data_IF_453843327694
#
_entry.id   IF_453843327694
#
_cell.length_a   1.000
_cell.length_b   1.000
_cell.length_c   1.000
_cell.angle_alpha   90.00
_cell.angle_beta   90.00
_cell.angle_gamma   90.00
#
_symmetry.space_group_name_H-M   'P 1'
#
loop_
_entity.id
_entity.type
_entity.pdbx_description
1 polymer ?
#
# COMPACT_ATOMS: atom_id res chain seq x y z
N UNK A 1 5.31 -69.58 -18.41
CA UNK A 1 4.46 -69.26 -17.58
C UNK A 1 5.32 -68.54 -17.04
N UNK A 2 4.58 -67.24 -16.69
CA UNK A 2 4.50 -66.58 -15.59
C UNK A 2 6.37 -66.81 -14.69
N UNK A 3 6.88 -65.16 -14.80
CA UNK A 3 6.34 -64.34 -13.68
C UNK A 3 7.18 -62.73 -13.93
N UNK A 4 6.48 -62.12 -14.15
CA UNK A 4 6.67 -60.51 -14.63
C UNK A 4 7.05 -59.55 -13.33
N UNK A 5 8.20 -58.84 -13.56
CA UNK A 5 8.52 -57.83 -12.07
C UNK A 5 8.42 -56.55 -12.53
N UNK A 6 7.13 -56.02 -12.69
CA UNK A 6 6.74 -54.43 -13.27
C UNK A 6 8.00 -53.82 -12.03
N UNK A 7 9.17 -53.31 -12.03
CA UNK A 7 9.55 -52.22 -11.03
C UNK A 7 8.51 -50.80 -11.41
N UNK A 8 8.20 -50.64 -10.63
CA UNK A 8 6.78 -49.21 -10.65
C UNK A 8 7.69 -47.86 -9.85
N UNK A 9 8.74 -47.37 -10.85
CA UNK A 9 9.28 -46.07 -9.99
C UNK A 9 8.76 -45.03 -10.05
N UNK A 10 7.98 -45.14 -9.18
CA UNK A 10 7.24 -43.54 -8.50
C UNK A 10 8.04 -42.63 -8.38
N UNK A 11 8.80 -42.13 -9.12
CA UNK A 11 9.63 -40.74 -9.15
C UNK A 11 8.84 -40.13 -8.57
N UNK A 12 8.95 -39.31 -7.58
CA UNK A 12 8.37 -38.49 -6.86
C UNK A 12 8.38 -36.94 -7.37
N UNK A 13 7.41 -36.64 -8.21
CA UNK A 13 7.65 -35.07 -8.49
C UNK A 13 7.11 -34.28 -7.44
N UNK A 14 8.44 -33.91 -6.67
CA UNK A 14 7.82 -33.08 -5.56
C UNK A 14 7.53 -32.05 -6.27
N UNK A 15 6.90 -31.24 -6.44
CA UNK A 15 6.01 -29.61 -6.49
C UNK A 15 6.41 -28.95 -5.25
N UNK A 16 7.83 -29.07 -4.99
CA UNK A 16 8.17 -28.03 -3.78
C UNK A 16 7.72 -26.90 -4.40
N UNK A 17 6.02 -26.71 -3.69
CA UNK A 17 5.52 -25.36 -3.96
C UNK A 17 6.61 -24.32 -2.87
N UNK A 18 7.56 -23.48 -3.37
CA UNK A 18 8.25 -22.67 -3.08
C UNK A 18 7.86 -21.37 -3.21
N UNK A 19 6.69 -20.71 -2.26
CA UNK A 19 6.39 -19.42 -2.23
C UNK A 19 7.70 -18.62 -2.03
N UNK A 20 7.82 -18.07 -3.09
CA UNK A 20 8.82 -16.82 -2.87
C UNK A 20 7.95 -15.99 -2.24
N UNK A 21 8.62 -15.72 -1.15
CA UNK A 21 8.05 -14.95 0.22
C UNK A 21 8.84 -13.56 -0.35
N UNK A 22 8.18 -12.33 -0.99
CA UNK A 22 8.73 -11.25 -1.76
C UNK A 22 8.92 -10.47 -0.51
N UNK A 23 9.46 -9.85 0.07
CA UNK A 23 10.42 -8.81 1.09
C UNK A 23 9.86 -7.56 -0.03
N UNK A 24 8.93 -7.11 -0.07
CA UNK A 24 8.05 -5.83 -0.61
C UNK A 24 8.81 -4.77 0.33
N UNK A 25 9.76 -3.88 -0.05
CA UNK A 25 9.78 -2.71 0.60
C UNK A 25 8.23 -1.91 0.81
N UNK A 26 7.88 -1.17 1.52
CA UNK A 26 6.48 -0.29 1.21
C UNK A 26 6.85 0.85 1.57
N UNK A 27 6.48 2.21 1.07
CA UNK A 27 6.51 3.45 1.33
C UNK A 27 5.14 3.77 2.44
N UNK A 28 5.19 4.29 2.84
CA UNK A 28 4.17 5.28 3.95
C UNK A 28 4.38 6.42 3.90
N UNK A 29 3.34 6.83 3.54
CA UNK A 29 2.36 8.47 3.45
C UNK A 29 1.78 8.34 5.04
N UNK A 30 1.99 9.26 5.52
CA UNK A 30 1.31 9.68 6.88
C UNK A 30 0.51 10.93 6.81
N UNK A 31 -0.45 11.00 6.83
CA UNK A 31 -1.38 12.38 6.95
C UNK A 31 -2.27 12.42 8.17
N UNK A 32 -1.67 13.65 9.17
CA UNK A 32 -2.93 13.93 10.02
C UNK A 32 -3.94 14.55 9.80
N UNK A 33 -5.28 14.29 10.56
CA UNK A 33 -6.76 14.59 9.69
C UNK A 33 -7.30 14.20 11.62
N UNK A 34 -8.49 14.84 10.77
CA UNK A 34 -9.56 14.13 12.43
C UNK A 34 -11.01 13.82 11.95
N UNK A 35 -11.27 12.50 11.81
CA UNK A 35 -12.27 12.05 10.73
C UNK A 35 -13.57 11.75 11.91
N UNK A 36 -13.75 12.28 13.15
CA UNK A 36 -14.49 12.45 13.74
C UNK A 36 -15.68 14.13 13.15
N UNK A 37 -14.94 15.06 12.36
CA UNK A 37 -15.52 15.87 11.57
C UNK A 37 -16.00 15.82 10.57
N UNK A 38 -16.06 14.46 10.33
CA UNK A 38 -16.67 14.16 8.74
C UNK A 38 -15.38 13.85 7.51
N UNK A 39 -14.35 14.95 7.86
CA UNK A 39 -12.97 14.88 6.80
C UNK A 39 -11.94 13.85 6.95
N UNK A 40 -11.83 13.24 5.56
CA UNK A 40 -10.74 12.60 5.06
C UNK A 40 -9.83 12.56 4.21
N UNK A 41 -8.60 11.79 4.07
CA UNK A 41 -7.43 11.96 2.89
C UNK A 41 -8.26 10.53 2.04
N UNK A 42 -8.08 11.33 0.36
CA UNK A 42 -8.27 10.54 -0.50
C UNK A 42 -6.75 10.92 -1.12
N UNK A 43 -6.77 9.88 -1.57
CA UNK A 43 -5.27 9.53 -2.50
C UNK A 43 -5.85 9.95 -3.92
N UNK A 44 -5.52 10.38 -4.50
CA UNK A 44 -6.23 11.00 -5.84
C UNK A 44 -5.41 10.51 -7.02
N UNK A 45 -4.48 9.97 -7.06
CA UNK A 45 -3.68 9.51 -7.93
C UNK A 45 -2.08 9.91 -7.84
N UNK A 46 -1.25 9.88 -9.03
CA UNK A 46 -0.29 9.99 -9.22
C UNK A 46 0.20 10.80 -10.55
N UNK A 47 1.21 11.00 -11.26
CA UNK A 47 1.27 12.11 -12.04
C UNK A 47 1.71 10.75 -13.53
N UNK A 48 2.67 10.22 -13.07
CA UNK A 48 3.33 9.15 -13.87
C UNK A 48 3.16 8.05 -13.53
N UNK A 49 2.35 7.27 -12.67
CA UNK A 49 1.28 5.66 -12.43
C UNK A 49 2.27 4.85 -11.91
N UNK A 50 3.74 5.27 -11.02
CA UNK A 50 4.79 4.55 -11.03
C UNK A 50 5.06 3.95 -9.65
N UNK A 51 3.78 4.53 -9.07
CA UNK A 51 3.35 3.51 -7.85
C UNK A 51 2.01 2.82 -7.66
N UNK A 52 1.95 1.85 -6.46
CA UNK A 52 0.57 1.27 -6.73
C UNK A 52 0.25 1.75 -5.30
N UNK A 53 -1.02 2.15 -5.28
CA UNK A 53 -1.65 2.30 -3.64
C UNK A 53 -1.58 0.53 -3.11
N UNK A 54 -1.60 -0.12 -1.99
CA UNK A 54 -1.41 -0.96 -1.50
C UNK A 54 -2.45 -1.28 -0.56
N UNK A 55 -2.74 0.00 0.34
CA UNK A 55 -2.93 0.08 1.58
C UNK A 55 -3.64 1.43 1.95
N UNK A 56 -4.76 1.61 2.38
CA UNK A 56 -5.06 2.83 2.84
C UNK A 56 -5.99 2.85 4.36
N UNK A 57 -5.49 3.03 5.32
CA UNK A 57 -5.90 2.71 6.74
C UNK A 57 -5.93 3.99 7.07
N UNK A 58 -6.54 4.26 8.84
CA UNK A 58 -7.09 5.43 9.71
C UNK A 58 -5.91 4.39 10.96
N UNK A 59 -5.71 5.47 11.47
CA UNK A 59 -5.02 5.12 12.99
C UNK A 59 -5.34 6.12 14.08
N UNK A 60 -6.08 5.75 15.09
CA UNK A 60 -5.77 6.85 16.39
C UNK A 60 -4.52 7.17 16.83
N UNK A 61 -4.14 8.38 16.66
CA UNK A 61 -3.29 8.79 17.72
C UNK A 61 -3.28 8.35 18.79
N UNK A 62 -1.86 7.67 19.37
CA UNK A 62 -0.84 6.68 19.85
C UNK A 62 -1.08 7.74 21.46
N UNK A 63 -1.94 7.17 22.37
CA UNK A 63 -2.27 8.02 23.90
C UNK A 63 -3.46 8.82 24.14
N UNK A 64 -3.68 8.71 22.38
CA UNK A 64 -5.72 9.03 22.49
C UNK A 64 -7.00 8.05 22.92
N UNK A 65 -6.64 6.43 23.46
CA UNK A 65 -6.72 5.84 23.16
C UNK A 65 -8.15 6.03 24.34
N UNK A 66 -9.65 6.05 23.87
CA UNK A 66 -10.85 6.53 24.88
C UNK A 66 -10.92 8.02 24.25
N UNK A 67 -10.31 8.54 24.00
CA UNK A 67 -10.97 10.28 23.81
C UNK A 67 -11.62 10.17 22.41
N UNK A 68 -13.00 10.40 22.76
CA UNK A 68 -14.28 11.40 21.77
C UNK A 68 -13.31 12.08 21.17
N UNK A 69 -13.37 12.32 19.73
CA UNK A 69 -12.93 13.54 18.63
C UNK A 69 -11.66 13.62 18.51
N UNK A 70 -10.93 12.47 18.94
CA UNK A 70 -9.59 12.85 19.29
C UNK A 70 -9.02 12.74 17.49
N UNK A 71 -7.86 13.43 17.36
CA UNK A 71 -7.40 13.63 16.00
C UNK A 71 -6.76 12.27 15.85
N UNK A 72 -6.67 11.87 14.14
CA UNK A 72 -5.78 10.46 13.69
C UNK A 72 -5.04 10.94 12.57
N UNK A 73 -4.42 9.68 12.26
CA UNK A 73 -3.76 9.76 11.18
C UNK A 73 -3.73 8.58 10.08
N UNK A 74 -4.20 9.42 8.91
CA UNK A 74 -4.23 8.65 7.64
C UNK A 74 -2.76 8.26 7.07
N UNK A 75 -3.27 6.70 6.62
CA UNK A 75 -1.94 6.07 6.52
C UNK A 75 -2.06 5.52 4.98
N UNK A 76 -1.22 5.70 3.81
CA UNK A 76 -1.27 5.22 2.53
C UNK A 76 -0.26 4.47 2.47
N UNK A 77 -0.10 3.35 2.29
CA UNK A 77 1.26 2.28 1.91
C UNK A 77 1.70 2.34 0.24
N UNK A 78 2.51 2.47 -0.34
CA UNK A 78 2.60 2.27 -1.61
C UNK A 78 3.38 1.47 -2.06
N UNK A 79 3.71 1.00 -3.43
CA UNK A 79 5.05 -0.05 -3.62
C UNK A 79 5.87 0.56 -5.40
N UNK A 80 6.41 0.70 -5.03
CA UNK A 80 7.22 0.87 -6.27
C UNK A 80 6.58 0.21 -7.84
N UNK A 81 6.08 0.64 -8.94
CA UNK A 81 6.22 -0.16 -10.33
C UNK A 81 7.24 0.17 -11.56
N UNK A 82 7.62 1.08 -11.25
CA UNK A 82 8.74 1.61 -12.35
C UNK A 82 9.51 2.59 -11.93
N UNK A 83 10.64 2.64 -12.06
CA UNK A 83 11.82 3.38 -11.56
C UNK A 83 11.66 4.80 -12.41
N UNK A 84 11.70 5.51 -11.47
CA UNK A 84 12.13 7.72 -11.55
C UNK A 84 11.08 8.23 -11.21
N UNK A 85 10.60 9.66 -11.41
CA UNK A 85 10.05 10.49 -10.55
C UNK A 85 8.82 10.40 -10.66
N UNK A 86 7.93 10.40 -9.65
CA UNK A 86 6.62 10.79 -9.73
C UNK A 86 6.17 11.62 -8.17
N UNK A 87 4.76 12.51 -8.69
CA UNK A 87 4.45 13.09 -7.61
C UNK A 87 3.23 12.42 -7.39
N UNK A 88 2.33 12.17 -5.96
CA UNK A 88 1.63 11.81 -5.32
C UNK A 88 0.50 12.81 -4.90
N UNK A 89 -0.99 12.25 -5.16
CA UNK A 89 -2.03 13.82 -5.19
C UNK A 89 -3.14 13.22 -3.97
N UNK A 90 -3.14 14.09 -2.86
CA UNK A 90 -3.99 13.98 -1.80
C UNK A 90 -5.03 14.77 -1.65
N UNK A 91 -5.79 14.59 -1.18
CA UNK A 91 -6.60 15.68 -0.92
C UNK A 91 -8.00 15.37 0.13
N UNK A 92 -8.50 16.41 0.88
CA UNK A 92 -8.54 16.55 2.44
C UNK A 92 -10.15 16.99 2.26
N UNK A 93 -11.46 15.95 2.24
CA UNK A 93 -12.83 16.71 1.71
C UNK A 93 -13.38 15.45 2.95
N UNK A 94 -15.08 16.18 2.68
CA UNK A 94 -16.47 15.14 3.15
C UNK A 94 -16.43 14.66 2.05
N UNK A 95 -16.51 13.06 2.00
CA UNK A 95 -16.81 12.64 0.52
C UNK A 95 -18.84 12.60 -0.05
N UNK A 96 -19.60 13.20 1.25
CA UNK A 96 -20.94 13.46 0.58
C UNK A 96 -21.06 14.68 0.29
N UNK A 97 -19.83 15.90 0.43
CA UNK A 97 -20.09 17.58 -0.13
C UNK A 97 -19.60 17.60 -1.42
N UNK A 98 -20.11 18.56 -2.00
CA UNK A 98 -19.89 18.78 -3.47
C UNK A 98 -19.15 20.35 -3.64
N UNK A 99 -17.96 20.22 -2.55
CA UNK A 99 -17.33 21.41 -2.48
C UNK A 99 -15.80 21.25 -2.72
N UNK A 100 -14.89 21.95 -3.14
CA UNK A 100 -13.28 22.30 -2.91
C UNK A 100 -12.86 21.44 -2.13
N UNK A 101 -12.33 20.55 -1.79
CA UNK A 101 -11.09 20.16 -0.92
C UNK A 101 -10.33 21.19 0.08
N UNK A 102 -10.70 20.90 1.20
CA UNK A 102 -10.17 21.63 2.26
C UNK A 102 -8.67 21.54 2.90
N UNK A 103 -8.15 20.34 1.88
CA UNK A 103 -6.62 20.99 1.71
C UNK A 103 -6.48 19.87 0.86
N UNK A 104 -5.10 20.72 0.04
CA UNK A 104 -4.51 19.04 -0.77
C UNK A 104 -2.77 19.19 -0.18
N UNK A 105 -2.53 17.84 -0.59
CA UNK A 105 -0.96 17.16 -0.56
C UNK A 105 -0.62 16.96 -1.39
N UNK A 106 1.12 16.95 -1.58
CA UNK A 106 1.71 16.59 -2.85
C UNK A 106 2.81 15.89 -2.03
N UNK A 107 3.44 14.45 -2.31
CA UNK A 107 4.52 13.93 -1.89
C UNK A 107 5.00 13.60 -3.28
N UNK A 108 6.71 14.52 -3.20
CA UNK A 108 7.35 14.13 -3.97
C UNK A 108 8.22 12.95 -4.16
N UNK A 109 8.13 11.58 -4.78
CA UNK A 109 9.12 10.59 -4.86
C UNK A 109 10.21 10.29 -6.31
N UNK A 110 11.17 9.48 -5.60
CA UNK A 110 11.85 8.77 -6.87
C UNK A 110 11.66 7.60 -6.53
N UNK A 111 11.75 6.36 -7.80
CA UNK A 111 11.14 5.34 -7.22
C UNK A 111 12.85 4.37 -7.88
N UNK A 112 13.90 3.54 -7.09
CA UNK A 112 14.83 3.46 -7.33
C UNK A 112 15.01 2.26 -8.37
N UNK A 113 16.07 2.08 -8.58
CA UNK A 113 16.24 0.44 -9.47
C UNK A 113 15.69 -0.89 -8.56
N UNK A 114 15.65 -1.13 -8.13
CA UNK A 114 14.81 -2.19 -6.58
C UNK A 114 13.48 -1.39 -6.15
N UNK A 115 12.92 -1.09 -6.95
CA UNK A 115 11.28 -0.50 -7.08
C UNK A 115 10.99 0.35 -5.24
N UNK A 116 11.85 0.70 -4.36
CA UNK A 116 12.05 1.02 -3.22
C UNK A 116 11.58 2.64 -3.94
N UNK A 117 10.44 3.15 -3.39
CA UNK A 117 9.72 4.70 -3.01
C UNK A 117 10.12 5.08 -2.04
N UNK A 118 10.27 6.34 -2.62
CA UNK A 118 11.94 7.06 -1.48
C UNK A 118 11.17 8.72 -1.48
N UNK A 119 10.72 9.48 -0.32
CA UNK A 119 10.77 10.56 -0.56
C UNK A 119 12.02 11.42 -0.72
N UNK A 120 11.82 12.47 -1.64
CA UNK A 120 12.27 13.67 -2.20
C UNK A 120 12.29 14.81 -1.48
#
# INVERSE_FOLDING_TARGET
MKRMVMLLSFSLLSLSCVSKVSNRVVMRVLLDGNPTTGYGWVFKGSDNNRVKLVASEHAVRSGSEGLVGAPGTFVFSFEGIEKGDDRLHFEYSRSWEKAEPARKHTVNVWIDDDLRVLER
#
